data_IF_236816623199
#
_entry.id   IF_236816623199
#
_cell.length_a   1.000
_cell.length_b   1.000
_cell.length_c   1.000
_cell.angle_alpha   90.00
_cell.angle_beta   90.00
_cell.angle_gamma   90.00
#
_symmetry.space_group_name_H-M   'P 1'
#
loop_
_entity.id
_entity.type
_entity.pdbx_description
1 polymer ?
#
# COMPACT_ATOMS: atom_id res chain seq x y z
N UNK A 1 11.71 -13.89 -14.23
CA UNK A 1 11.61 -13.75 -12.73
C UNK A 1 10.58 -13.35 -12.25
N UNK A 2 10.00 -13.83 -10.82
CA UNK A 2 8.65 -13.47 -9.84
C UNK A 2 9.02 -12.00 -9.13
N UNK A 3 7.95 -11.75 -9.25
CA UNK A 3 7.63 -10.51 -8.47
C UNK A 3 8.14 -10.51 -6.97
N UNK A 4 8.48 -11.87 -6.62
CA UNK A 4 8.87 -11.99 -5.24
C UNK A 4 10.86 -11.81 -5.33
N UNK A 5 11.00 -12.25 -6.54
CA UNK A 5 12.69 -12.18 -7.06
C UNK A 5 13.05 -11.23 -6.94
N UNK A 6 12.25 -10.20 -7.75
CA UNK A 6 12.90 -8.72 -8.08
C UNK A 6 12.61 -7.85 -6.73
N UNK A 7 11.38 -8.17 -5.42
CA UNK A 7 11.46 -7.61 -4.12
C UNK A 7 12.72 -8.02 -3.38
N UNK A 8 13.31 -9.37 -3.70
CA UNK A 8 14.53 -9.92 -2.79
C UNK A 8 15.98 -8.90 -3.32
N UNK A 9 15.67 -9.12 -4.64
CA UNK A 9 16.86 -8.67 -5.49
C UNK A 9 16.75 -6.83 -5.48
N UNK A 10 16.12 -6.26 -5.30
CA UNK A 10 16.05 -5.20 -4.28
C UNK A 10 16.84 -4.54 -3.14
N UNK A 11 17.11 -5.67 -2.52
CA UNK A 11 17.45 -5.77 -0.92
C UNK A 11 18.43 -6.40 -0.64
N UNK A 12 19.06 -6.91 -1.90
CA UNK A 12 20.44 -8.01 -2.02
C UNK A 12 20.26 -9.57 -1.54
N UNK A 13 19.04 -9.58 -1.67
CA UNK A 13 18.42 -11.05 -1.33
C UNK A 13 17.87 -11.18 -0.21
N UNK A 14 18.19 -9.85 1.06
CA UNK A 14 17.82 -9.91 2.09
C UNK A 14 16.07 -10.10 2.20
N UNK A 15 15.58 -10.94 2.68
CA UNK A 15 14.02 -11.28 2.70
C UNK A 15 14.08 -10.50 3.62
N UNK A 16 14.33 -10.27 4.94
CA UNK A 16 14.01 -9.61 6.13
C UNK A 16 13.81 -7.99 6.38
N UNK A 17 14.96 -7.36 5.11
CA UNK A 17 14.36 -6.00 4.65
C UNK A 17 13.63 -5.61 3.78
N UNK A 18 13.13 -6.80 2.83
CA UNK A 18 12.45 -6.94 1.90
C UNK A 18 11.23 -6.83 2.36
N UNK A 19 10.54 -7.75 3.78
CA UNK A 19 9.07 -7.76 4.47
C UNK A 19 9.42 -6.23 4.97
N UNK A 20 10.12 -6.14 5.91
CA UNK A 20 9.83 -4.95 6.76
C UNK A 20 9.65 -3.61 5.84
N UNK A 21 10.53 -3.57 4.52
CA UNK A 21 10.00 -2.19 3.57
C UNK A 21 8.77 -2.22 3.48
N UNK A 22 8.52 -3.89 2.83
CA UNK A 22 7.06 -3.76 2.39
C UNK A 22 5.74 -3.87 3.43
N UNK A 23 5.95 -3.92 4.77
CA UNK A 23 4.91 -3.79 5.87
C UNK A 23 5.24 -1.85 6.01
N UNK A 24 5.91 -1.53 5.94
CA UNK A 24 6.14 0.08 6.10
C UNK A 24 5.44 0.60 5.26
N UNK A 25 5.68 0.48 3.59
CA UNK A 25 4.93 0.82 2.06
C UNK A 25 3.45 0.17 2.52
N UNK A 26 3.06 -0.93 3.06
CA UNK A 26 1.54 -0.51 3.50
C UNK A 26 0.78 -0.45 4.32
N UNK A 27 1.71 0.19 5.60
CA UNK A 27 1.46 0.82 6.17
C UNK A 27 1.13 2.47 6.10
N UNK A 28 2.29 3.22 4.88
CA UNK A 28 2.07 4.71 4.47
C UNK A 28 0.93 4.14 3.37
N UNK A 29 0.93 3.44 2.02
CA UNK A 29 -0.49 3.46 1.15
C UNK A 29 -1.84 3.63 2.59
N UNK A 30 -1.78 3.14 3.17
CA UNK A 30 -2.87 3.00 4.29
C UNK A 30 -3.10 4.14 4.56
N UNK A 31 -2.15 4.55 5.36
CA UNK A 31 -2.41 6.30 5.90
C UNK A 31 -2.83 7.25 4.54
N UNK A 32 -2.26 6.82 3.12
CA UNK A 32 -2.65 7.77 2.29
C UNK A 32 -3.96 8.07 1.60
N UNK A 33 -4.42 6.53 1.38
CA UNK A 33 -5.92 6.20 1.07
C UNK A 33 -7.12 6.96 2.14
N UNK A 34 -6.53 6.68 3.85
CA UNK A 34 -7.37 7.18 4.61
C UNK A 34 -7.20 8.89 4.56
N UNK A 35 -5.81 9.45 4.63
CA UNK A 35 -6.19 10.95 4.09
C UNK A 35 -7.08 11.31 3.06
N UNK A 36 -6.99 10.45 1.58
CA UNK A 36 -7.61 10.91 0.67
C UNK A 36 -9.15 10.47 0.78
N UNK A 37 -9.13 9.70 1.49
CA UNK A 37 -10.88 9.31 1.92
C UNK A 37 -11.84 10.44 2.67
N UNK A 38 -10.67 11.20 3.36
CA UNK A 38 -11.21 12.59 4.24
C UNK A 38 -11.25 13.75 3.07
N UNK A 39 -10.59 13.90 2.63
CA UNK A 39 -10.26 14.97 1.65
C UNK A 39 -11.39 14.66 0.38
N UNK A 40 -11.80 13.53 0.35
CA UNK A 40 -12.51 13.49 -0.72
C UNK A 40 -13.99 14.14 -0.49
N UNK A 41 -14.33 15.16 -1.56
CA UNK A 41 -15.89 15.22 -1.02
C UNK A 41 -16.96 14.24 -1.50
N UNK A 42 -18.37 14.22 -1.61
CA UNK A 42 -19.15 13.19 -1.30
C UNK A 42 -19.80 13.42 -2.71
N UNK A 43 -19.30 14.28 -3.58
CA UNK A 43 -20.02 15.13 -4.83
C UNK A 43 -19.71 14.00 -6.08
N UNK A 44 -18.49 14.39 -6.26
CA UNK A 44 -17.48 13.49 -7.18
C UNK A 44 -17.28 11.90 -7.29
N UNK A 45 -17.57 11.24 -6.02
CA UNK A 45 -17.90 10.07 -5.66
C UNK A 45 -18.81 9.45 -5.50
N UNK A 46 -19.99 10.19 -5.57
CA UNK A 46 -21.25 9.92 -5.01
C UNK A 46 -21.34 9.29 -4.01
N UNK A 47 -20.55 9.59 -2.61
CA UNK A 47 -20.34 8.78 -1.46
C UNK A 47 -19.71 7.92 -1.31
N UNK A 48 -19.27 6.99 -2.60
CA UNK A 48 -18.04 5.99 -2.71
C UNK A 48 -16.60 6.30 -1.74
N UNK A 49 -16.41 5.78 -1.08
CA UNK A 49 -14.62 5.86 0.27
C UNK A 49 -13.91 4.40 -0.29
N UNK A 50 -12.65 4.73 -0.41
CA UNK A 50 -11.49 3.61 -1.12
C UNK A 50 -11.82 2.93 0.95
N UNK A 51 -11.31 1.88 0.59
CA UNK A 51 -11.82 0.62 1.51
C UNK A 51 -9.78 0.40 1.55
N UNK A 52 -9.05 -0.09 2.60
CA UNK A 52 -8.20 -0.85 2.80
C UNK A 52 -7.85 -2.38 2.59
N UNK A 53 -9.12 -3.00 3.11
CA UNK A 53 -9.34 -4.36 3.40
C UNK A 53 -9.81 -4.90 2.37
N UNK A 54 -9.02 -5.86 1.80
CA UNK A 54 -9.37 -6.65 0.62
C UNK A 54 -10.45 -7.73 1.10
N UNK A 55 -11.63 -7.57 0.62
CA UNK A 55 -12.72 -9.16 1.20
C UNK A 55 -12.28 -9.84 0.40
#
# INVERSE_FOLDING_TARGET
>A
MSAIDEALAWHNGDARAAIAFLIADCAYLRWQLDLAGRAMGAGFTRGWRPRADRD
#
